data_IF_735445391856
#
_entry.id   IF_735445391856
#
_cell.length_a   1.000
_cell.length_b   1.000
_cell.length_c   1.000
_cell.angle_alpha   90.00
_cell.angle_beta   90.00
_cell.angle_gamma   90.00
#
_symmetry.space_group_name_H-M   'P 1'
#
loop_
_entity.id
_entity.type
_entity.pdbx_description
1 polymer ?
#
# COMPACT_ATOMS: atom_id res chain seq x y z
N UNK A 1 26.86 2.26 -53.88
CA UNK A 1 25.63 2.58 -52.92
C UNK A 1 25.38 1.03 -52.65
N UNK A 2 25.93 0.48 -51.73
CA UNK A 2 25.96 -0.77 -50.61
C UNK A 2 26.38 -0.83 -49.78
N UNK A 3 26.35 0.05 -48.81
CA UNK A 3 26.79 -0.08 -47.64
C UNK A 3 26.12 0.02 -45.98
N UNK A 4 24.73 0.25 -46.81
CA UNK A 4 23.45 0.57 -45.18
C UNK A 4 22.84 -0.35 -45.05
N UNK A 5 23.13 -1.46 -45.57
CA UNK A 5 22.30 -2.54 -45.11
C UNK A 5 22.84 -3.85 -44.48
N UNK A 6 23.85 -3.34 -44.20
CA UNK A 6 25.00 -4.23 -43.10
C UNK A 6 24.16 -3.64 -42.03
N UNK A 7 24.88 -2.16 -41.63
CA UNK A 7 24.50 -1.54 -40.40
C UNK A 7 23.58 -2.01 -39.57
N UNK A 8 22.38 -1.74 -40.15
CA UNK A 8 20.71 -1.94 -39.91
C UNK A 8 20.64 -3.58 -39.55
N UNK A 9 21.40 -4.37 -39.84
CA UNK A 9 21.19 -5.84 -39.87
C UNK A 9 22.05 -6.04 -38.24
N UNK A 10 23.01 -5.18 -38.14
CA UNK A 10 24.15 -5.74 -36.90
C UNK A 10 23.13 -4.37 -35.87
N UNK A 11 22.64 -4.00 -36.09
CA UNK A 11 21.67 -3.20 -35.06
C UNK A 11 20.45 -4.42 -34.41
N UNK A 12 20.07 -4.95 -35.19
CA UNK A 12 18.71 -5.70 -34.99
C UNK A 12 19.13 -7.06 -34.45
N UNK A 13 20.35 -7.24 -35.02
CA UNK A 13 20.95 -8.40 -34.10
C UNK A 13 21.48 -8.64 -32.92
N UNK A 14 21.75 -7.75 -32.39
CA UNK A 14 22.73 -7.02 -31.09
C UNK A 14 20.91 -6.97 -29.97
N UNK A 15 20.27 -6.37 -30.85
CA UNK A 15 19.13 -6.11 -29.74
C UNK A 15 18.12 -7.89 -29.47
N UNK A 16 18.34 -8.79 -30.56
CA UNK A 16 18.02 -10.06 -30.16
C UNK A 16 18.59 -10.85 -29.63
N UNK A 17 19.86 -10.65 -28.94
CA UNK A 17 20.81 -11.00 -27.69
C UNK A 17 20.25 -10.58 -26.58
N UNK A 18 18.97 -11.34 -26.07
CA UNK A 18 18.50 -11.54 -24.68
C UNK A 18 19.09 -10.63 -23.77
N UNK A 19 19.11 -9.15 -23.37
CA UNK A 19 19.18 -8.27 -22.42
C UNK A 19 17.88 -8.54 -22.24
N UNK A 20 18.09 -9.40 -20.47
CA UNK A 20 16.89 -9.37 -19.74
C UNK A 20 16.84 -7.71 -19.47
N UNK A 21 15.67 -7.51 -20.19
CA UNK A 21 15.06 -6.11 -19.61
C UNK A 21 15.33 -5.95 -18.24
N UNK A 22 16.24 -5.03 -18.12
CA UNK A 22 16.43 -4.87 -16.06
C UNK A 22 14.90 -4.58 -15.67
N UNK A 23 14.56 -5.13 -14.58
CA UNK A 23 13.39 -5.02 -13.88
C UNK A 23 12.69 -3.19 -13.77
N UNK A 24 11.78 -3.20 -14.09
CA UNK A 24 11.07 -1.45 -13.84
C UNK A 24 10.73 -1.30 -12.50
N UNK A 25 10.91 -0.17 -12.13
CA UNK A 25 10.57 0.20 -10.19
C UNK A 25 9.54 -0.41 -10.46
N UNK A 26 8.44 -0.02 -10.78
CA UNK A 26 6.96 -1.01 -9.97
C UNK A 26 6.84 -2.29 -10.38
N UNK A 27 7.45 -2.67 -11.16
CA UNK A 27 7.83 -4.25 -11.33
C UNK A 27 8.55 -5.07 -9.76
N UNK A 28 9.81 -4.37 -9.87
CA UNK A 28 10.60 -4.54 -8.55
C UNK A 28 9.24 -4.29 -7.06
N UNK A 29 8.77 -3.14 -6.80
CA UNK A 29 8.11 -2.65 -5.72
C UNK A 29 6.89 -3.78 -5.86
N UNK A 30 5.84 -3.91 -6.71
CA UNK A 30 5.27 -4.79 -6.65
C UNK A 30 5.77 -6.44 -5.99
N UNK A 31 6.78 -6.82 -7.07
CA UNK A 31 7.48 -8.26 -6.22
C UNK A 31 7.73 -7.80 -4.65
N UNK A 32 8.67 -6.85 -4.34
CA UNK A 32 9.08 -6.59 -3.08
C UNK A 32 7.64 -6.62 -1.75
N UNK A 33 6.45 -6.06 -2.47
CA UNK A 33 5.32 -5.88 -1.61
C UNK A 33 4.67 -7.14 -1.67
N UNK A 34 4.52 -8.32 -2.45
CA UNK A 34 4.02 -9.29 -2.81
C UNK A 34 5.54 -10.69 -1.79
N UNK A 35 6.37 -9.99 -1.80
CA UNK A 35 7.20 -10.92 -0.67
C UNK A 35 7.20 -10.92 0.47
N UNK A 36 7.04 -9.43 0.82
CA UNK A 36 6.56 -9.04 2.51
C UNK A 36 5.53 -9.54 2.32
N UNK A 37 4.19 -9.72 2.13
CA UNK A 37 3.01 -10.47 2.37
C UNK A 37 3.46 -11.59 2.24
N UNK A 38 4.10 -12.45 1.11
CA UNK A 38 4.05 -13.60 1.45
C UNK A 38 4.77 -14.12 2.42
N UNK A 39 6.04 -13.53 3.11
CA UNK A 39 6.66 -13.53 4.18
C UNK A 39 5.85 -13.85 5.40
N UNK A 40 5.22 -12.93 5.64
CA UNK A 40 3.88 -12.96 6.81
C UNK A 40 3.21 -13.76 7.07
N UNK A 41 2.67 -14.22 5.88
CA UNK A 41 1.06 -15.19 6.00
C UNK A 41 2.17 -16.47 6.17
N UNK A 42 3.22 -16.52 5.37
CA UNK A 42 4.02 -17.98 5.36
C UNK A 42 4.56 -18.55 7.12
N UNK A 43 5.03 -17.12 7.73
CA UNK A 43 5.63 -17.39 8.83
C UNK A 43 4.53 -17.15 9.76
N UNK A 44 3.46 -16.80 9.87
CA UNK A 44 2.23 -17.47 10.77
C UNK A 44 1.49 -18.09 10.62
N UNK A 45 1.35 -19.18 9.29
CA UNK A 45 0.87 -20.48 9.35
C UNK A 45 1.99 -21.41 9.83
N UNK A 46 3.27 -21.36 9.44
CA UNK A 46 4.90 -22.22 10.16
C UNK A 46 4.48 -21.94 11.53
N UNK A 47 4.40 -21.12 11.90
CA UNK A 47 4.28 -20.49 13.57
C UNK A 47 3.67 -21.57 14.36
N UNK A 48 2.18 -20.96 13.83
CA UNK A 48 0.87 -21.80 13.89
C UNK A 48 0.98 -23.30 13.97
N UNK A 49 1.25 -23.78 12.69
CA UNK A 49 1.34 -25.11 12.35
C UNK A 49 2.89 -25.77 13.51
N UNK A 50 3.78 -25.71 13.90
CA UNK A 50 4.78 -25.59 14.83
C UNK A 50 4.34 -25.16 16.30
N UNK A 51 3.24 -24.85 16.37
CA UNK A 51 2.93 -24.49 17.86
C UNK A 51 3.77 -23.43 18.32
N UNK A 52 4.83 -23.17 18.18
CA UNK A 52 5.37 -21.80 18.37
C UNK A 52 4.54 -20.38 18.82
N UNK A 53 3.32 -20.14 18.44
CA UNK A 53 2.31 -19.36 18.96
C UNK A 53 2.07 -19.45 20.79
N UNK A 54 1.66 -20.74 20.44
CA UNK A 54 1.46 -21.52 22.20
C UNK A 54 2.26 -21.23 22.76
N UNK A 55 3.79 -21.83 22.34
CA UNK A 55 4.66 -21.90 22.99
C UNK A 55 5.17 -20.74 23.99
N UNK A 56 4.87 -19.56 23.47
CA UNK A 56 5.95 -18.26 23.39
C UNK A 56 4.98 -17.33 24.40
N UNK A 57 3.73 -17.96 23.83
CA UNK A 57 2.40 -17.36 25.64
C UNK A 57 2.74 -18.04 26.63
N UNK A 58 2.81 -19.22 26.68
CA UNK A 58 3.44 -20.11 27.96
C UNK A 58 4.35 -19.68 28.67
N UNK A 59 5.71 -19.70 27.57
CA UNK A 59 6.71 -18.85 28.23
C UNK A 59 7.06 -17.80 29.05
N UNK A 60 5.81 -16.82 28.62
CA UNK A 60 5.65 -15.46 29.45
C UNK A 60 4.91 -15.55 30.10
N UNK A 61 4.06 -16.49 30.51
CA UNK A 61 3.02 -16.62 31.09
C UNK A 61 3.55 -16.96 32.78
N UNK A 62 4.70 -18.23 32.18
CA UNK A 62 5.97 -18.47 33.54
C UNK A 62 6.33 -17.73 34.02
N UNK A 63 6.57 -16.73 33.25
CA UNK A 63 7.40 -15.80 33.64
C UNK A 63 6.52 -14.39 34.61
N UNK A 64 5.45 -15.19 34.34
CA UNK A 64 4.27 -13.90 35.47
C UNK A 64 3.81 -12.63 34.61
N UNK A 65 4.12 -12.65 33.46
CA UNK A 65 3.42 -11.65 32.59
C UNK A 65 2.22 -11.65 31.86
N UNK A 66 1.67 -10.69 31.89
CA UNK A 66 0.59 -10.33 31.38
C UNK A 66 0.51 -11.45 29.70
N UNK A 67 -0.87 -11.37 29.36
CA UNK A 67 -0.89 -12.26 28.07
C UNK A 67 -1.03 -10.62 27.00
N UNK A 68 -1.08 -9.73 27.53
CA UNK A 68 -0.88 -8.44 26.82
C UNK A 68 0.37 -8.22 26.44
N UNK A 69 1.67 -9.14 26.92
CA UNK A 69 2.79 -8.94 26.99
C UNK A 69 2.95 -10.14 25.26
N UNK A 70 2.54 -10.86 25.30
CA UNK A 70 2.37 -11.89 24.27
C UNK A 70 2.21 -11.16 22.87
N UNK A 71 1.21 -10.45 22.94
CA UNK A 71 0.33 -9.21 21.75
C UNK A 71 1.75 -8.51 21.44
N UNK A 72 2.15 -7.54 22.45
CA UNK A 72 3.45 -6.73 22.32
C UNK A 72 4.64 -7.82 21.48
N UNK A 73 4.50 -8.72 22.05
CA UNK A 73 5.88 -9.66 21.35
C UNK A 73 5.60 -9.95 19.98
N UNK A 74 4.18 -10.22 19.46
CA UNK A 74 4.29 -10.43 18.07
C UNK A 74 4.39 -9.35 17.34
N UNK A 75 3.85 -8.30 17.81
CA UNK A 75 3.80 -7.02 17.20
C UNK A 75 5.36 -6.58 16.85
N UNK A 76 5.75 -6.82 17.75
CA UNK A 76 7.39 -6.13 17.91
C UNK A 76 7.65 -7.17 17.03
N UNK A 77 7.85 -8.51 16.99
CA UNK A 77 8.70 -9.43 16.25
C UNK A 77 8.34 -9.12 14.76
N UNK A 78 6.64 -9.13 14.19
CA UNK A 78 6.37 -8.80 13.24
C UNK A 78 7.46 -7.41 12.73
N UNK A 79 7.18 -6.48 13.16
CA UNK A 79 7.86 -5.35 12.91
C UNK A 79 9.71 -5.50 12.77
N UNK A 80 9.98 -6.26 13.38
CA UNK A 80 11.66 -6.61 13.01
C UNK A 80 11.52 -6.64 11.68
N UNK A 81 10.86 -8.30 11.42
CA UNK A 81 10.58 -8.47 9.91
C UNK A 81 10.65 -7.81 9.10
N UNK A 82 9.44 -6.96 9.22
CA UNK A 82 8.86 -5.75 8.28
C UNK A 82 10.17 -5.22 7.77
N UNK A 83 10.64 -4.71 8.80
CA UNK A 83 11.41 -3.13 9.01
C UNK A 83 12.77 -3.22 7.69
N UNK A 84 13.36 -4.42 7.16
CA UNK A 84 14.02 -4.42 6.21
C UNK A 84 13.55 -4.08 5.13
N UNK A 85 12.84 -5.31 4.51
CA UNK A 85 11.74 -4.82 3.65
C UNK A 85 10.80 -3.58 3.31
N UNK A 86 10.52 -2.89 4.47
CA UNK A 86 10.22 -1.69 4.14
C UNK A 86 10.68 -0.51 4.02
N UNK A 87 12.24 -0.57 4.80
CA UNK A 87 13.12 0.12 4.53
C UNK A 87 13.65 -0.24 2.79
N UNK A 88 13.99 -1.38 2.60
CA UNK A 88 14.52 -1.79 1.49
C UNK A 88 13.06 -0.89 0.33
N UNK A 89 11.78 -1.21 0.40
CA UNK A 89 11.12 -0.42 -0.71
C UNK A 89 11.14 1.08 -0.61
N UNK A 90 11.45 1.79 0.95
CA UNK A 90 11.11 3.19 0.74
C UNK A 90 12.56 3.89 0.55
N UNK A 91 13.13 3.66 0.83
CA UNK A 91 14.50 4.25 0.62
C UNK A 91 15.69 3.57 -0.40
N UNK A 92 15.59 2.49 -0.19
CA UNK A 92 16.92 1.94 -1.32
C UNK A 92 16.14 1.77 -2.95
N UNK A 93 15.09 1.48 -2.76
CA UNK A 93 14.81 0.92 -4.46
C UNK A 93 14.45 2.35 -5.16
N UNK A 94 14.06 3.42 -4.32
CA UNK A 94 13.47 4.92 -4.63
C UNK A 94 15.52 5.06 -5.55
N UNK A 95 15.77 5.15 -4.91
CA UNK A 95 17.82 5.85 -5.18
C UNK A 95 18.03 4.83 -5.74
N UNK A 96 18.17 3.55 -6.09
CA UNK A 96 18.50 2.90 -7.14
C UNK A 96 18.26 3.04 -8.37
N UNK A 97 17.09 3.62 -8.66
CA UNK A 97 16.25 4.14 -9.82
C UNK A 97 16.30 5.63 -10.19
N UNK A 98 17.39 6.28 -9.33
CA UNK A 98 17.57 7.93 -9.48
C UNK A 98 16.32 8.54 -8.42
N UNK A 99 15.37 8.19 -8.26
CA UNK A 99 14.12 9.53 -8.12
C UNK A 99 14.76 9.95 -6.93
N UNK A 100 14.53 11.35 -7.23
CA UNK A 100 14.54 12.82 -6.45
C UNK A 100 14.15 12.75 -5.37
N UNK A 101 12.82 11.59 -4.58
CA UNK A 101 11.78 11.54 -3.75
C UNK A 101 12.13 10.63 -2.91
N UNK A 102 14.17 9.99 -2.37
CA UNK A 102 13.71 8.95 -1.32
C UNK A 102 13.49 9.93 0.35
N UNK A 103 12.88 8.98 0.73
CA UNK A 103 12.22 10.12 2.39
C UNK A 103 13.28 9.89 3.04
N UNK A 104 13.23 11.34 3.66
CA UNK A 104 14.72 11.32 4.52
C UNK A 104 14.29 10.43 5.26
N UNK A 105 15.11 9.91 6.63
CA UNK A 105 15.36 8.71 7.04
C UNK A 105 14.27 9.18 8.35
N UNK A 106 13.95 10.62 8.67
CA UNK A 106 13.26 11.09 9.96
C UNK A 106 11.78 11.10 8.96
N UNK A 107 11.24 11.17 7.97
CA UNK A 107 10.11 11.13 7.45
C UNK A 107 9.55 9.29 7.47
N UNK A 108 10.51 8.32 7.26
CA UNK A 108 10.69 7.15 7.09
C UNK A 108 10.39 6.54 8.73
N UNK A 109 11.45 7.32 9.66
CA UNK A 109 10.91 6.56 10.87
C UNK A 109 9.53 6.98 11.72
N UNK A 110 9.30 8.30 11.20
CA UNK A 110 8.06 9.19 11.57
C UNK A 110 6.61 7.69 11.09
N UNK A 111 7.05 7.23 9.79
CA UNK A 111 5.74 6.70 9.40
C UNK A 111 5.39 5.15 9.68
N UNK A 112 7.00 4.82 9.51
CA UNK A 112 6.68 3.45 10.53
C UNK A 112 6.26 3.77 11.91
N UNK A 113 6.62 4.37 12.30
CA UNK A 113 6.66 4.83 13.93
C UNK A 113 4.52 4.95 14.36
N UNK A 114 3.84 5.74 13.13
CA UNK A 114 2.71 5.74 12.80
C UNK A 114 2.24 4.72 12.78
N UNK A 115 2.46 4.21 11.75
CA UNK A 115 1.87 2.67 10.95
C UNK A 115 2.20 1.74 12.71
N UNK A 116 2.87 1.10 13.01
CA UNK A 116 2.56 0.44 13.89
C UNK A 116 2.23 1.02 15.00
N UNK A 117 1.46 2.30 15.55
CA UNK A 117 0.88 2.60 16.36
C UNK A 117 -0.83 2.27 16.06
N UNK A 118 -1.14 2.50 14.75
CA UNK A 118 -2.37 2.20 14.09
C UNK A 118 -2.83 1.02 14.14
N UNK A 119 -1.94 -0.20 14.11
CA UNK A 119 -1.75 -1.72 14.21
C UNK A 119 -2.19 -1.80 15.41
N UNK A 120 -0.99 -1.24 16.33
CA UNK A 120 -1.30 -1.58 17.46
C UNK A 120 -2.51 -1.76 18.07
N UNK A 121 -3.30 -0.06 18.30
CA UNK A 121 -4.23 -0.20 18.48
C UNK A 121 -5.65 -0.79 17.98
N UNK A 122 -5.53 -1.30 16.57
CA UNK A 122 -6.11 -2.10 16.11
C UNK A 122 -5.95 -3.30 16.20
N UNK A 123 -5.34 -4.01 16.50
CA UNK A 123 -4.49 -5.39 17.36
C UNK A 123 -5.25 -5.36 18.52
N UNK A 124 -5.04 -4.29 19.62
CA UNK A 124 -5.22 -4.32 20.74
C UNK A 124 -7.11 -4.17 20.57
N UNK A 125 -7.52 -3.80 20.19
CA UNK A 125 -9.02 -3.42 20.11
C UNK A 125 -9.61 -5.07 19.48
N UNK A 126 -9.10 -5.18 18.49
CA UNK A 126 -9.68 -6.68 18.06
C UNK A 126 -9.34 -8.23 19.38
N UNK A 127 -8.23 -7.88 20.40
CA UNK A 127 -7.97 -8.76 21.20
C UNK A 127 -9.22 -8.88 22.70
N UNK A 128 -9.04 -7.29 22.60
CA UNK A 128 -9.97 -7.12 23.74
C UNK A 128 -11.94 -7.46 23.60
N UNK A 129 -11.99 -6.94 22.26
CA UNK A 129 -13.25 -7.83 21.68
C UNK A 129 -13.60 -9.25 21.37
N UNK A 130 -12.49 -9.93 21.40
CA UNK A 130 -12.43 -11.56 21.27
C UNK A 130 -12.67 -11.74 22.80
N UNK A 131 -11.76 -11.30 23.75
CA UNK A 131 -11.89 -12.07 25.09
C UNK A 131 -13.78 -11.24 25.52
N UNK A 132 -13.92 -10.23 25.24
CA UNK A 132 -15.44 -9.60 25.63
C UNK A 132 -16.68 -10.02 25.16
N UNK A 133 -16.48 -10.78 23.71
CA UNK A 133 -18.07 -10.89 22.65
C UNK A 133 -17.56 -11.77 22.34
N UNK A 134 -16.30 -13.29 22.30
CA UNK A 134 -15.65 -14.24 21.70
C UNK A 134 -15.43 -14.09 19.80
N UNK A 135 -16.21 -14.99 19.20
CA UNK A 135 -15.36 -15.09 17.85
C UNK A 135 -16.70 -13.67 17.11
N UNK A 136 -17.88 -13.35 17.59
CA UNK A 136 -18.87 -12.77 17.28
C UNK A 136 -18.32 -11.00 17.71
N UNK A 137 -17.72 -10.71 18.62
CA UNK A 137 -16.88 -9.59 18.81
C UNK A 137 -15.90 -9.34 18.21
N UNK A 138 -15.24 -10.21 17.51
CA UNK A 138 -13.99 -10.07 16.43
C UNK A 138 -14.03 -9.88 15.50
N UNK A 139 -15.31 -10.23 15.55
CA UNK A 139 -15.65 -10.53 13.42
C UNK A 139 -16.52 -9.01 13.39
N UNK A 140 -17.02 -8.75 14.50
CA UNK A 140 -17.84 -6.93 14.16
C UNK A 140 -16.75 -6.51 14.46
N UNK A 141 -15.71 -6.13 15.18
CA UNK A 141 -14.58 -5.39 15.53
C UNK A 141 -13.61 -5.25 14.31
N UNK A 142 -13.43 -6.33 13.65
CA UNK A 142 -12.66 -6.35 12.29
C UNK A 142 -13.32 -5.82 11.67
N UNK A 143 -14.77 -6.25 11.21
CA UNK A 143 -15.49 -5.02 10.37
C UNK A 143 -16.00 -3.70 10.79
N UNK A 144 -15.98 -2.92 11.62
CA UNK A 144 -15.83 -1.57 11.90
C UNK A 144 -14.34 -1.03 12.03
N UNK A 145 -13.34 -2.34 12.01
CA UNK A 145 -12.08 -1.38 11.47
C UNK A 145 -11.76 -1.22 10.26
N UNK A 146 -11.86 -2.28 9.75
CA UNK A 146 -12.24 -2.41 8.05
C UNK A 146 -13.11 -0.83 7.33
N UNK A 147 -14.37 -0.72 7.97
CA UNK A 147 -15.45 0.50 7.85
C UNK A 147 -14.35 1.30 7.86
N UNK A 148 -13.72 1.73 9.40
CA UNK A 148 -12.88 2.95 9.36
C UNK A 148 -12.24 3.17 8.76
N UNK A 149 -11.12 2.31 8.33
CA UNK A 149 -9.55 2.27 7.49
C UNK A 149 -10.06 2.74 5.67
N UNK A 150 -11.40 2.59 5.69
CA UNK A 150 -12.29 3.06 4.53
C UNK A 150 -12.56 4.53 4.51
N UNK A 151 -13.15 4.82 5.70
CA UNK A 151 -13.77 6.16 5.88
C UNK A 151 -12.81 7.01 6.13
N UNK A 152 -11.12 6.66 6.55
CA UNK A 152 -10.24 7.42 7.04
C UNK A 152 -8.89 7.60 6.17
N UNK A 153 -9.21 6.37 4.86
CA UNK A 153 -8.03 6.54 3.79
C UNK A 153 -7.68 7.65 3.55
N UNK A 154 -8.57 8.64 3.12
CA UNK A 154 -7.78 9.86 2.83
C UNK A 154 -6.94 10.61 3.58
N UNK A 155 -7.38 10.98 5.35
CA UNK A 155 -6.69 11.26 6.55
C UNK A 155 -5.09 10.12 6.57
N UNK A 156 -5.53 9.13 6.56
CA UNK A 156 -4.68 8.25 6.78
C UNK A 156 -3.40 8.05 5.55
N UNK A 157 -3.45 8.17 4.31
CA UNK A 157 -2.74 8.55 3.49
C UNK A 157 -1.95 9.64 3.54
N UNK A 158 -2.80 11.09 4.29
CA UNK A 158 -2.08 12.45 4.30
C UNK A 158 -0.78 12.29 4.89
N UNK A 159 -1.30 11.68 6.92
CA UNK A 159 -0.52 11.29 7.99
C UNK A 159 0.82 10.09 7.64
N UNK A 160 0.53 8.69 6.83
CA UNK A 160 1.40 8.04 6.55
C UNK A 160 2.14 8.44 5.51
N UNK A 161 1.53 8.51 4.34
CA UNK A 161 1.95 8.83 2.81
C UNK A 161 2.59 9.89 2.58
N UNK A 162 2.82 11.14 3.42
CA UNK A 162 3.14 12.40 2.85
C UNK A 162 2.49 13.27 1.63
N UNK A 163 1.46 12.60 1.05
CA UNK A 163 0.42 13.13 0.56
C UNK A 163 0.17 15.02 0.67
N UNK A 164 0.13 15.73 -0.05
CA UNK A 164 -0.14 17.32 0.13
C UNK A 164 -1.19 17.05 -1.13
N UNK A 165 -2.32 17.75 -0.33
CA UNK A 165 -3.44 17.81 -1.46
C UNK A 165 -3.20 19.41 -2.29
N UNK A 166 -3.30 19.57 -3.63
CA UNK A 166 -2.66 20.67 -4.23
C UNK A 166 -4.62 21.77 -3.88
N UNK A 167 -4.24 23.06 -3.74
CA UNK A 167 -5.40 24.03 -3.74
C UNK A 167 -6.13 24.11 -4.88
N UNK A 168 -7.33 23.72 -5.22
CA UNK A 168 -8.07 23.44 -6.47
C UNK A 168 -7.57 25.11 -6.74
N UNK A 169 -7.29 24.90 -8.34
CA UNK A 169 -7.09 26.35 -8.61
C UNK A 169 -8.75 26.54 -9.24
N UNK A 170 -9.32 25.80 -9.48
CA UNK A 170 -10.70 26.13 -10.26
C UNK A 170 -12.01 26.14 -9.25
N UNK A 171 -12.89 27.32 -8.46
CA UNK A 171 -14.19 27.03 -8.28
C UNK A 171 -15.45 26.56 -8.75
N UNK A 172 -15.27 26.55 -9.77
CA UNK A 172 -16.53 25.58 -10.28
C UNK A 172 -16.80 24.15 -11.02
N UNK A 173 -15.40 23.65 -10.21
CA UNK A 173 -15.33 21.93 -10.14
C UNK A 173 -15.89 21.74 -8.53
N UNK A 174 -16.94 21.99 -7.86
CA UNK A 174 -17.86 21.46 -7.08
C UNK A 174 -18.76 20.09 -7.70
N UNK A 175 -18.77 19.68 -9.08
CA UNK A 175 -19.16 18.49 -9.23
C UNK A 175 -18.94 17.24 -8.92
N UNK A 176 -17.63 16.90 -8.89
CA UNK A 176 -16.64 15.51 -8.61
C UNK A 176 -15.82 15.88 -7.50
N UNK A 177 -15.14 14.97 -6.09
CA UNK A 177 -14.64 15.77 -5.75
C UNK A 177 -13.01 15.28 -6.00
N UNK A 178 -12.35 15.69 -7.01
CA UNK A 178 -10.92 15.34 -7.80
C UNK A 178 -10.49 16.06 -6.95
N UNK A 179 -9.29 15.26 -5.94
CA UNK A 179 -8.10 15.81 -5.52
C UNK A 179 -6.67 15.54 -6.33
N UNK A 180 -6.40 16.36 -6.03
CA UNK A 180 -5.07 16.67 -6.92
C UNK A 180 -3.75 16.50 -5.90
N UNK A 181 -2.98 15.55 -5.89
CA UNK A 181 -2.07 15.30 -5.06
C UNK A 181 -0.42 15.42 -5.60
N UNK A 182 0.32 16.67 -4.98
CA UNK A 182 1.80 16.51 -5.06
C UNK A 182 2.03 15.22 -4.81
N UNK A 183 2.25 14.34 -5.55
CA UNK A 183 3.22 12.83 -5.19
C UNK A 183 4.60 13.17 -5.74
N UNK A 184 5.12 12.61 -5.34
CA UNK A 184 6.92 12.51 -5.61
C UNK A 184 7.45 11.06 -5.75
N UNK A 185 6.07 10.01 -6.07
CA UNK A 185 6.77 9.22 -6.43
C UNK A 185 6.15 8.53 -7.68
N UNK A 186 6.76 8.05 -8.86
CA UNK A 186 6.21 8.38 -10.04
C UNK A 186 5.33 6.47 -10.07
N UNK A 187 5.38 6.18 -9.33
CA UNK A 187 4.33 4.84 -9.50
C UNK A 187 3.19 4.92 -9.09
N UNK A 188 2.78 5.76 -8.22
CA UNK A 188 1.81 6.83 -7.75
C UNK A 188 0.53 6.73 -9.22
N UNK A 189 -0.10 6.07 -9.56
CA UNK A 189 -0.91 6.04 -10.69
C UNK A 189 -2.36 6.94 -10.15
N UNK A 190 -2.39 7.09 -8.77
CA UNK A 190 -3.71 7.78 -8.28
C UNK A 190 -4.54 6.42 -8.12
N UNK A 191 -6.02 7.25 -7.46
CA UNK A 191 -6.47 6.12 -6.98
C UNK A 191 -7.98 6.36 -6.40
N UNK A 192 -9.10 5.66 -6.15
CA UNK A 192 -10.35 5.69 -5.40
C UNK A 192 -10.40 5.55 -3.71
N UNK A 193 -10.64 7.16 -3.05
CA UNK A 193 -10.48 6.77 -1.78
C UNK A 193 -11.77 6.99 -1.03
N UNK A 194 -12.37 7.10 0.33
CA UNK A 194 -13.45 7.21 0.50
C UNK A 194 -14.51 6.11 0.69
N UNK A 195 -15.79 5.83 1.48
CA UNK A 195 -16.83 5.00 1.81
C UNK A 195 -17.74 5.36 -0.28
N UNK A 196 -18.84 4.09 0.21
CA UNK A 196 -19.22 4.23 -0.87
C UNK A 196 -20.24 5.77 -1.18
N UNK A 197 -20.88 6.19 -2.16
CA UNK A 197 -21.26 7.50 -1.97
C UNK A 197 -20.74 8.93 -1.56
N UNK A 198 -19.68 8.61 -1.03
CA UNK A 198 -18.71 9.60 -0.79
C UNK A 198 -17.16 9.55 -1.31
N UNK A 199 -17.31 9.01 -2.50
CA UNK A 199 -15.50 8.87 -3.33
C UNK A 199 -14.93 9.87 -3.85
N UNK A 200 -13.80 10.02 -3.66
CA UNK A 200 -12.73 10.82 -4.09
C UNK A 200 -11.89 9.87 -5.28
N UNK A 201 -11.73 10.60 -6.24
CA UNK A 201 -10.43 10.23 -7.29
C UNK A 201 -9.73 11.37 -6.75
N UNK A 202 -8.20 10.22 -6.29
CA UNK A 202 -7.11 10.83 -5.97
C UNK A 202 -6.20 10.60 -7.07
N UNK A 203 -5.53 11.87 -7.46
CA UNK A 203 -4.76 12.16 -9.14
C UNK A 203 -3.33 12.76 -9.02
N UNK A 204 -2.12 12.14 -9.31
CA UNK A 204 -1.23 13.35 -9.16
C UNK A 204 -1.09 14.52 -10.22
N UNK A 205 -1.22 15.06 -9.22
CA UNK A 205 -1.07 16.88 -10.00
C UNK A 205 -0.16 17.18 -11.32
N UNK A 206 0.65 16.48 -11.44
CA UNK A 206 1.55 16.33 -12.54
C UNK A 206 1.15 16.05 -13.86
N UNK A 207 0.52 15.03 -14.20
CA UNK A 207 -0.32 14.34 -15.14
C UNK A 207 -1.48 15.27 -15.18
N UNK A 208 -2.14 16.61 -14.84
CA UNK A 208 -2.77 17.51 -15.33
C UNK A 208 -1.63 18.32 -16.49
N UNK A 209 -0.63 18.51 -16.23
CA UNK A 209 0.26 19.12 -16.85
C UNK A 209 0.36 18.10 -18.49
N UNK A 210 1.03 16.96 -17.73
CA UNK A 210 1.25 16.63 -18.35
C UNK A 210 0.68 15.67 -19.53
N UNK A 211 -1.04 15.66 -19.50
CA UNK A 211 -2.09 15.16 -20.34
C UNK A 211 -3.01 16.23 -20.98
N UNK A 212 -2.12 17.61 -20.40
CA UNK A 212 -3.31 18.99 -21.62
C UNK A 212 -4.46 18.75 -20.93
N UNK A 213 -5.14 20.09 -21.09
CA UNK A 213 -6.85 19.71 -20.76
C UNK A 213 -7.61 18.77 -21.39
N UNK A 214 -7.64 18.20 -22.39
CA UNK A 214 -8.51 17.06 -23.17
C UNK A 214 -7.81 15.67 -22.30
N UNK A 215 -6.67 15.40 -22.62
CA UNK A 215 -5.81 14.10 -21.93
C UNK A 215 -6.52 14.48 -20.62
N UNK A 216 -6.41 15.18 -19.67
CA UNK A 216 -6.86 15.24 -18.49
C UNK A 216 -8.61 15.13 -18.34
N UNK A 217 -9.45 15.39 -19.00
CA UNK A 217 -10.94 15.50 -19.13
C UNK A 217 -11.21 13.57 -19.73
N UNK A 218 -10.53 13.04 -20.36
CA UNK A 218 -10.56 11.99 -20.59
C UNK A 218 -10.38 10.94 -19.67
N UNK A 219 -9.26 11.06 -19.20
CA UNK A 219 -8.49 10.30 -18.01
C UNK A 219 -10.15 10.28 -16.72
N UNK A 220 -10.28 11.53 -16.54
CA UNK A 220 -11.71 11.57 -15.49
C UNK A 220 -12.84 10.99 -16.08
N UNK A 221 -13.19 11.06 -17.36
CA UNK A 221 -14.66 10.41 -17.87
C UNK A 221 -14.28 8.61 -17.47
N UNK A 222 -13.20 8.32 -18.16
CA UNK A 222 -12.92 6.88 -18.02
C UNK A 222 -12.72 6.66 -16.73
N UNK A 223 -12.22 7.01 -15.71
CA UNK A 223 -12.32 6.72 -14.29
C UNK A 223 -13.66 6.79 -13.79
N UNK A 224 -14.31 7.66 -13.90
CA UNK A 224 -16.18 7.82 -13.63
C UNK A 224 -16.89 6.65 -14.10
N UNK A 225 -16.60 6.48 -15.54
CA UNK A 225 -17.17 5.14 -16.01
C UNK A 225 -16.70 3.93 -15.25
N UNK A 226 -15.25 3.21 -15.05
CA UNK A 226 -14.90 2.10 -14.32
C UNK A 226 -15.68 2.35 -12.56
N UNK A 227 -16.08 3.86 -12.23
CA UNK A 227 -16.66 3.81 -10.79
C UNK A 227 -17.83 3.55 -10.59
N UNK A 228 -18.70 4.00 -11.93
CA UNK A 228 -19.77 3.15 -12.57
C UNK A 228 -20.12 1.85 -12.62
N UNK A 229 -19.70 1.20 -13.00
CA UNK A 229 -19.55 -0.22 -13.45
C UNK A 229 -19.39 -1.10 -12.37
N UNK A 230 -19.04 -0.27 -11.11
CA UNK A 230 -19.19 -0.82 -9.68
C UNK A 230 -17.74 -2.07 -9.78
N UNK A 231 -16.42 -2.16 -10.36
CA UNK A 231 -15.52 -2.86 -10.10
C UNK A 231 -14.95 -3.13 -8.92
N UNK A 232 -14.76 -1.67 -8.72
CA UNK A 232 -14.63 -1.60 -7.16
C UNK A 232 -14.59 -2.25 -6.25
N UNK A 233 -16.65 -2.44 -6.17
CA UNK A 233 -17.17 -2.51 -4.97
C UNK A 233 -17.08 -4.20 -5.09
N UNK A 234 -17.31 -4.75 -6.37
CA UNK A 234 -16.82 -6.02 -6.98
C UNK A 234 -15.24 -6.49 -5.93
N UNK A 235 -14.48 -6.08 -6.38
CA UNK A 235 -12.94 -5.98 -5.72
C UNK A 235 -13.26 -6.34 -4.31
N UNK A 236 -13.78 -5.51 -3.55
CA UNK A 236 -13.91 -5.40 -2.14
C UNK A 236 -14.48 -6.42 -1.51
N UNK A 237 -15.89 -6.57 -2.28
CA UNK A 237 -16.41 -7.76 -1.82
C UNK A 237 -15.53 -9.22 -1.93
N UNK A 238 -14.89 -9.07 -3.35
CA UNK A 238 -14.15 -10.32 -3.46
C UNK A 238 -12.92 -10.47 -1.97
N UNK A 239 -12.43 -9.48 -1.99
CA UNK A 239 -11.51 -9.66 -1.05
C UNK A 239 -12.20 -9.93 0.28
N UNK A 240 -13.24 -9.07 0.74
CA UNK A 240 -14.05 -9.90 2.11
C UNK A 240 -14.36 -11.10 1.83
N UNK A 241 -14.91 -11.67 0.78
CA UNK A 241 -15.33 -13.40 0.96
C UNK A 241 -13.84 -14.09 1.01
N UNK A 242 -13.23 -13.71 0.79
CA UNK A 242 -11.47 -14.80 0.35
C UNK A 242 -11.03 -14.46 1.91
N UNK A 243 -11.59 -13.83 2.56
CA UNK A 243 -10.59 -13.84 4.41
C UNK A 243 -11.95 -14.00 5.25
#
# INVERSE_FOLDING_TARGET
MSTDSRVLKTSIAEEAHGSQTPWTYPQKRLWLGITSVGLVVCLAIFGWLAGYNARFVSALQEQGLPEISALVGFIFLHSIIMLPLDWLGGTRLPREYQMSYGLSSWKYVKAVLLHGMVWFAAILLLHQAGTLGGLSGALLTVSLIMVAAFAFQWPLAQCIGSFHQEKPHDPLRKRRPTLEVHCQDPAFSGGIVGLPGKERFVLPASWRAALGADGWKTLIERRTQIHHEGLRYQGMIGAIAWH
#
